data_IF_664106750773
#
_entry.id   IF_664106750773
#
_cell.length_a   1.000
_cell.length_b   1.000
_cell.length_c   1.000
_cell.angle_alpha   90.00
_cell.angle_beta   90.00
_cell.angle_gamma   90.00
#
_symmetry.space_group_name_H-M   'P 1'
#
loop_
_entity.id
_entity.type
_entity.pdbx_description
1 polymer ?
#
# COMPACT_ATOMS: atom_id res chain seq x y z
N UNK A 1 33.99 16.93 -4.90
CA UNK A 1 32.99 16.76 -3.93
C UNK A 1 32.41 15.79 -3.08
N UNK A 2 33.03 15.61 -1.98
CA UNK A 2 33.05 13.99 -1.37
C UNK A 2 31.70 13.44 -1.46
N UNK A 3 31.29 12.00 -1.98
CA UNK A 3 30.30 11.87 -1.92
C UNK A 3 29.56 11.75 -0.48
N UNK A 4 30.02 11.93 0.44
CA UNK A 4 29.46 11.92 2.08
C UNK A 4 28.57 13.22 2.28
N UNK A 5 28.80 14.24 1.69
CA UNK A 5 27.98 15.40 1.53
C UNK A 5 26.35 15.04 1.07
N UNK A 6 26.67 14.79 0.19
CA UNK A 6 25.34 14.16 -1.05
C UNK A 6 24.75 13.25 -0.25
N UNK A 7 25.24 11.72 0.14
CA UNK A 7 24.36 10.81 1.31
C UNK A 7 24.05 11.39 2.45
N UNK A 8 24.29 12.33 3.30
CA UNK A 8 24.15 13.29 4.14
C UNK A 8 23.01 14.06 4.05
N UNK A 9 22.98 15.03 3.12
CA UNK A 9 22.04 15.91 2.36
C UNK A 9 20.81 14.83 2.62
N UNK A 10 20.51 13.53 1.41
CA UNK A 10 19.80 12.71 1.41
C UNK A 10 18.67 12.05 2.81
N UNK A 11 19.53 11.84 3.84
CA UNK A 11 19.24 11.60 4.82
C UNK A 11 18.57 12.76 5.96
N UNK A 12 19.20 13.93 6.03
CA UNK A 12 18.00 14.96 6.68
C UNK A 12 16.78 15.58 6.00
N UNK A 13 16.98 15.40 4.12
CA UNK A 13 15.62 15.82 3.95
C UNK A 13 14.53 14.76 3.91
N UNK A 14 15.08 13.33 3.38
CA UNK A 14 14.47 12.20 3.95
C UNK A 14 13.20 11.95 5.29
N UNK A 15 14.29 11.92 6.52
CA UNK A 15 14.08 12.14 7.98
C UNK A 15 13.40 13.77 8.19
N UNK A 16 13.44 14.69 7.80
CA UNK A 16 13.16 16.20 8.62
C UNK A 16 11.79 15.95 7.34
N UNK A 17 11.70 15.77 6.19
CA UNK A 17 10.79 16.05 5.38
C UNK A 17 9.48 14.98 5.86
N UNK A 18 9.75 13.93 6.63
CA UNK A 18 9.01 12.95 7.17
C UNK A 18 8.48 13.28 8.30
N UNK A 19 9.44 13.90 9.19
CA UNK A 19 9.15 14.09 10.80
C UNK A 19 8.10 15.55 10.51
N UNK A 20 8.23 16.30 9.44
CA UNK A 20 7.77 17.39 9.77
C UNK A 20 6.50 17.62 8.96
N UNK A 21 6.30 16.65 8.20
CA UNK A 21 5.17 16.39 7.18
C UNK A 21 3.81 15.50 8.65
N UNK A 22 4.46 14.97 9.26
CA UNK A 22 3.82 14.05 10.30
C UNK A 22 3.48 14.84 11.57
N UNK A 23 4.34 15.72 12.23
CA UNK A 23 4.62 17.05 13.34
C UNK A 23 2.77 17.96 12.54
N UNK A 24 3.01 18.40 11.19
CA UNK A 24 1.90 19.13 10.14
C UNK A 24 0.66 18.57 10.51
N UNK A 25 0.69 17.12 10.07
CA UNK A 25 -0.78 16.61 10.16
C UNK A 25 -1.39 16.30 11.70
N UNK A 26 -0.49 16.08 12.71
CA UNK A 26 -0.95 16.60 13.95
C UNK A 26 -1.41 17.47 14.25
N UNK A 27 -0.57 18.88 14.37
CA UNK A 27 -0.67 19.73 14.56
C UNK A 27 -2.08 20.45 14.18
N UNK A 28 -2.24 20.16 12.81
CA UNK A 28 -3.64 20.68 12.40
C UNK A 28 -4.61 20.39 12.80
N UNK A 29 -4.85 18.85 13.06
CA UNK A 29 -5.74 17.96 14.11
C UNK A 29 -5.80 18.50 15.16
N UNK A 30 -4.75 19.13 15.83
CA UNK A 30 -4.77 19.27 17.27
C UNK A 30 -5.40 21.00 17.22
N UNK A 31 -5.04 21.64 16.33
CA UNK A 31 -5.68 23.18 16.60
C UNK A 31 -6.91 22.72 16.48
N UNK A 32 -7.35 22.10 15.39
CA UNK A 32 -8.99 21.70 14.62
C UNK A 32 -10.01 21.95 15.79
N UNK A 33 -9.50 20.81 16.98
CA UNK A 33 -10.19 20.33 18.49
C UNK A 33 -9.91 21.33 19.35
N UNK A 34 -8.96 21.90 19.73
CA UNK A 34 -9.06 23.44 20.82
C UNK A 34 -9.93 24.27 20.49
N UNK A 35 -9.52 24.98 18.66
CA UNK A 35 -11.18 26.07 18.11
C UNK A 35 -12.64 25.73 18.62
N UNK A 36 -12.90 23.99 18.26
CA UNK A 36 -13.80 23.42 18.40
C UNK A 36 -14.60 23.64 20.35
N UNK A 37 -13.27 23.19 20.90
CA UNK A 37 -14.07 23.75 22.53
C UNK A 37 -14.10 24.97 23.16
N UNK A 38 -13.01 26.15 22.53
CA UNK A 38 -13.20 27.22 22.76
C UNK A 38 -14.41 28.29 22.21
N UNK A 39 -14.99 27.69 21.08
CA UNK A 39 -15.92 27.75 20.21
C UNK A 39 -17.25 27.27 20.98
N UNK A 40 -17.41 26.51 22.36
CA UNK A 40 -18.38 26.38 22.75
C UNK A 40 -19.01 24.98 21.94
N UNK A 41 -18.55 24.35 20.90
CA UNK A 41 -19.40 23.51 20.01
C UNK A 41 -19.54 22.16 21.25
N UNK A 42 -20.64 21.63 21.19
CA UNK A 42 -21.06 20.51 22.20
C UNK A 42 -20.53 19.19 22.28
N UNK A 43 -19.64 18.66 23.29
CA UNK A 43 -18.96 17.46 23.44
C UNK A 43 -19.61 16.35 22.46
N UNK A 44 -21.12 16.65 22.28
CA UNK A 44 -21.75 15.49 21.65
C UNK A 44 -21.27 15.18 19.83
N UNK A 45 -20.41 16.45 19.31
CA UNK A 45 -19.87 16.32 18.45
C UNK A 45 -18.66 15.74 18.32
N UNK A 46 -18.19 15.52 19.42
CA UNK A 46 -16.62 14.60 19.64
C UNK A 46 -17.58 13.08 20.07
N UNK A 47 -18.47 13.08 20.37
CA UNK A 47 -18.89 11.34 20.01
C UNK A 47 -18.69 10.83 18.39
N UNK A 48 -17.50 10.90 18.19
CA UNK A 48 -17.41 10.27 16.90
C UNK A 48 -17.96 8.69 17.07
N UNK A 49 -19.17 8.75 15.86
CA UNK A 49 -19.48 7.44 16.12
C UNK A 49 -18.52 6.14 16.05
N UNK A 50 -18.71 5.26 16.58
CA UNK A 50 -17.14 3.97 16.62
C UNK A 50 -16.84 4.00 15.67
N UNK A 51 -15.66 4.84 15.21
CA UNK A 51 -14.88 4.48 13.95
C UNK A 51 -15.30 3.11 13.26
N UNK A 52 -16.38 2.95 12.30
CA UNK A 52 -16.38 1.53 11.31
C UNK A 52 -14.96 0.70 11.55
N UNK A 53 -14.47 0.06 12.32
CA UNK A 53 -12.94 -0.23 12.28
C UNK A 53 -12.85 -0.94 10.47
N UNK A 54 -11.98 -0.02 10.10
CA UNK A 54 -11.62 0.23 8.91
C UNK A 54 -10.85 -1.11 8.65
N UNK A 55 -11.53 -2.42 8.27
CA UNK A 55 -11.58 -3.65 7.82
C UNK A 55 -11.15 -3.64 6.32
N UNK A 56 -11.64 -2.57 5.58
CA UNK A 56 -11.37 -2.08 4.33
C UNK A 56 -9.89 -2.41 4.00
N UNK A 57 -9.17 -1.71 4.56
CA UNK A 57 -7.94 -1.77 4.33
C UNK A 57 -6.83 -2.85 4.69
N UNK A 58 -7.29 -3.53 5.90
CA UNK A 58 -6.85 -5.11 5.83
C UNK A 58 -7.26 -6.31 5.02
N UNK A 59 -8.58 -5.95 4.59
CA UNK A 59 -9.00 -7.08 3.63
C UNK A 59 -8.83 -6.41 2.22
N UNK A 60 -8.05 -5.54 1.33
CA UNK A 60 -7.46 -4.83 0.38
C UNK A 60 -5.94 -5.55 0.65
N UNK A 61 -5.32 -4.87 1.77
CA UNK A 61 -4.13 -5.54 1.95
C UNK A 61 -3.65 -7.22 1.83
N UNK A 62 -4.59 -8.04 2.49
CA UNK A 62 -4.51 -9.25 2.31
C UNK A 62 -4.74 -9.81 0.99
N UNK A 63 -6.01 -9.40 0.04
CA UNK A 63 -5.94 -10.15 -1.26
C UNK A 63 -4.53 -9.82 -2.03
N UNK A 64 -3.94 -8.61 -1.98
CA UNK A 64 -2.77 -8.16 -2.75
C UNK A 64 -1.96 -8.82 -2.39
N UNK A 65 -1.42 -9.42 -1.35
CA UNK A 65 -0.55 -10.49 -0.67
C UNK A 65 -0.67 -12.15 -1.37
N UNK A 66 -1.86 -12.36 -1.48
CA UNK A 66 -2.62 -13.73 -1.60
C UNK A 66 -1.92 -13.08 -3.25
N UNK A 67 -2.44 -12.80 -3.88
CA UNK A 67 -2.37 -12.43 -5.34
C UNK A 67 -0.47 -12.61 -6.07
N UNK A 68 0.16 -12.10 -5.16
CA UNK A 68 1.61 -12.28 -4.94
C UNK A 68 2.41 -13.27 -4.89
N UNK A 69 2.04 -13.57 -3.82
CA UNK A 69 2.06 -15.32 -3.38
C UNK A 69 1.44 -16.36 -4.41
N UNK A 70 0.10 -16.31 -4.92
CA UNK A 70 -0.07 -17.10 -6.32
C UNK A 70 0.42 -16.44 -7.25
N UNK A 71 0.75 -15.28 -7.70
CA UNK A 71 1.60 -14.84 -8.74
C UNK A 71 3.20 -15.36 -9.23
N UNK A 72 3.62 -15.58 -8.23
CA UNK A 72 4.75 -16.14 -8.28
C UNK A 72 5.09 -17.12 -8.45
N UNK A 73 4.17 -18.17 -7.52
CA UNK A 73 3.91 -19.73 -7.80
C UNK A 73 3.32 -20.11 -9.64
N UNK A 74 2.36 -19.12 -9.79
CA UNK A 74 2.20 -19.21 -11.19
C UNK A 74 3.29 -18.91 -12.48
N UNK A 75 4.16 -17.63 -11.70
CA UNK A 75 5.14 -17.43 -12.91
C UNK A 75 6.54 -18.78 -12.80
N UNK A 76 6.86 -19.63 -11.95
CA UNK A 76 7.89 -20.55 -11.74
C UNK A 76 7.30 -21.70 -12.87
N UNK A 77 5.33 -21.82 -12.74
CA UNK A 77 5.06 -22.69 -13.65
C UNK A 77 5.48 -22.59 -15.08
N UNK A 78 4.88 -21.25 -14.91
CA UNK A 78 4.66 -20.42 -16.64
C UNK A 78 6.10 -21.25 -17.43
N UNK A 79 7.48 -20.69 -16.52
CA UNK A 79 8.68 -20.73 -16.69
C UNK A 79 8.89 -21.87 -17.36
N UNK A 80 8.69 -22.70 -16.47
CA UNK A 80 9.02 -24.56 -17.15
C UNK A 80 8.26 -24.72 -18.59
N UNK A 81 6.72 -24.28 -18.62
CA UNK A 81 5.75 -24.28 -20.31
C UNK A 81 6.64 -23.76 -20.79
N UNK A 82 6.97 -22.08 -20.28
CA UNK A 82 7.40 -21.73 -21.82
C UNK A 82 8.69 -21.67 -22.28
N UNK A 83 9.62 -22.73 -21.12
CA UNK A 83 11.15 -23.43 -21.74
C UNK A 83 10.55 -24.45 -22.79
N UNK A 84 9.78 -25.14 -22.12
CA UNK A 84 9.06 -26.86 -22.79
C UNK A 84 8.17 -26.26 -24.60
N UNK A 85 7.45 -25.48 -24.43
CA UNK A 85 6.97 -25.06 -26.07
C UNK A 85 8.59 -24.25 -26.69
N UNK A 86 9.61 -23.84 -25.93
CA UNK A 86 10.61 -23.25 -26.83
C UNK A 86 10.26 -21.61 -27.17
N UNK A 87 9.74 -21.24 -26.62
CA UNK A 87 9.27 -19.58 -26.61
C UNK A 87 10.91 -18.79 -25.75
N UNK A 88 11.23 -19.79 -24.65
CA UNK A 88 12.75 -19.26 -23.95
C UNK A 88 13.75 -19.93 -24.38
N UNK A 89 14.78 -19.42 -24.83
CA UNK A 89 16.01 -20.30 -25.59
C UNK A 89 17.00 -20.43 -24.30
N UNK A 90 16.68 -19.53 -23.21
CA UNK A 90 17.62 -19.18 -21.67
C UNK A 90 16.68 -20.23 -20.73
N UNK A 91 17.09 -20.83 -19.90
CA UNK A 91 16.88 -21.34 -18.73
C UNK A 91 16.95 -19.93 -17.68
N UNK A 92 16.27 -19.34 -17.35
CA UNK A 92 16.23 -18.03 -16.28
C UNK A 92 15.44 -16.41 -17.07
N UNK A 93 14.77 -16.75 -17.74
CA UNK A 93 14.19 -15.26 -18.64
C UNK A 93 13.56 -14.69 -17.64
N UNK A 94 13.85 -13.58 -16.54
CA UNK A 94 12.62 -13.09 -16.19
C UNK A 94 11.47 -12.38 -16.33
N UNK A 95 10.92 -12.58 -17.65
CA UNK A 95 9.58 -12.07 -18.12
C UNK A 95 8.41 -12.84 -17.78
N UNK A 96 8.37 -14.48 -17.52
CA UNK A 96 7.47 -15.15 -17.37
C UNK A 96 7.11 -14.77 -15.21
N UNK A 97 7.85 -14.32 -14.97
CA UNK A 97 7.95 -13.92 -13.22
C UNK A 97 7.10 -12.55 -13.31
N UNK A 98 8.14 -11.33 -14.26
CA UNK A 98 7.11 -10.12 -14.63
C UNK A 98 5.41 -10.24 -14.55
N UNK A 99 5.50 -11.35 -16.20
CA UNK A 99 4.12 -11.18 -16.46
C UNK A 99 2.97 -11.76 -15.27
N UNK A 100 3.05 -12.86 -14.48
CA UNK A 100 2.60 -13.56 -13.81
C UNK A 100 2.41 -12.49 -12.59
N UNK A 101 2.70 -12.08 -11.75
CA UNK A 101 2.78 -11.34 -11.16
C UNK A 101 2.04 -10.11 -10.86
N UNK A 102 2.61 -9.33 -11.96
CA UNK A 102 1.82 -8.35 -12.61
C UNK A 102 0.23 -8.41 -13.21
N UNK A 103 -0.24 -9.96 -13.21
CA UNK A 103 -1.68 -10.54 -13.77
C UNK A 103 -2.45 -10.66 -12.77
N UNK A 104 -1.63 -11.40 -12.02
CA UNK A 104 -2.36 -11.59 -10.73
C UNK A 104 -2.52 -11.06 -9.57
N UNK A 105 -1.61 -9.71 -9.29
CA UNK A 105 -2.09 -8.59 -8.63
C UNK A 105 -3.36 -7.84 -9.10
N UNK A 106 -3.11 -7.70 -10.16
CA UNK A 106 -4.32 -7.37 -11.32
C UNK A 106 -5.61 -7.58 -10.72
N UNK A 107 -5.52 -8.70 -11.02
CA UNK A 107 -6.78 -9.78 -11.04
C UNK A 107 -7.51 -9.57 -9.00
N UNK A 108 -6.13 -9.60 -8.04
CA UNK A 108 -6.47 -9.20 -6.61
C UNK A 108 -6.70 -7.99 -6.33
N UNK A 109 -6.48 -6.99 -6.85
CA UNK A 109 -6.57 -5.72 -7.28
C UNK A 109 -8.44 -5.48 -6.90
N UNK A 110 -9.01 -6.13 -8.65
CA UNK A 110 -10.17 -5.99 -8.78
C UNK A 110 -10.70 -6.44 -7.91
N UNK A 111 -10.76 -8.01 -7.43
CA UNK A 111 -11.11 -8.95 -6.39
C UNK A 111 -11.26 -8.07 -5.25
N UNK A 112 -10.62 -7.67 -4.58
CA UNK A 112 -10.57 -6.63 -3.62
C UNK A 112 -11.44 -5.32 -3.73
N UNK A 113 -11.40 -4.61 -4.93
CA UNK A 113 -12.80 -3.91 -4.61
C UNK A 113 -13.71 -4.44 -4.38
N UNK A 114 -14.35 -5.68 -5.55
CA UNK A 114 -15.61 -6.81 -5.01
C UNK A 114 -15.84 -7.39 -3.35
N UNK A 115 -14.58 -7.31 -2.69
CA UNK A 115 -14.45 -7.86 -1.31
C UNK A 115 -15.25 -7.03 -0.60
N UNK A 116 -14.59 -5.49 -1.05
CA UNK A 116 -14.95 -4.27 0.06
C UNK A 116 -16.19 -3.69 -0.33
N UNK A 117 -16.88 -3.92 -1.46
CA UNK A 117 -18.70 -3.43 -1.63
C UNK A 117 -19.27 -4.69 -0.72
N UNK A 118 -19.10 -5.51 -0.75
CA UNK A 118 -19.82 -6.54 0.35
C UNK A 118 -19.53 -5.95 1.71
N UNK A 119 -18.72 -5.60 2.42
CA UNK A 119 -18.17 -5.53 3.71
C UNK A 119 -18.69 -4.19 4.16
N UNK A 120 -18.98 -3.17 3.31
CA UNK A 120 -19.21 -1.84 3.17
C UNK A 120 -20.83 -1.73 3.12
N UNK A 121 -21.80 -3.14 2.79
CA UNK A 121 -23.21 -3.01 2.49
C UNK A 121 -23.72 -3.59 3.61
#
# INVERSE_FOLDING_TARGET
MDGGLVTALFFVFSIGGTVGLVYYYYHTRHKERMMLIEKGADAKLFQTEPKKKNYFFTVVLGIVFISIGTGIILGFALSSLVHEWGWSRHSGDPLPYFVSIFLTIGAGFIASFFASKKLNN
#
